data_IF_678264377724
#
_entry.id   IF_678264377724
#
_cell.length_a   1.000
_cell.length_b   1.000
_cell.length_c   1.000
_cell.angle_alpha   90.00
_cell.angle_beta   90.00
_cell.angle_gamma   90.00
#
_symmetry.space_group_name_H-M   'P 1'
#
loop_
_entity.id
_entity.type
_entity.pdbx_description
1 polymer ?
#
# COMPACT_ATOMS: atom_id res chain seq x y z
N UNK A 1 -40.22 -22.30 -11.90
CA UNK A 1 -38.61 -21.52 -12.17
C UNK A 1 -38.60 -20.12 -10.94
N UNK A 2 -37.64 -20.28 -10.20
CA UNK A 2 -37.49 -18.93 -9.23
C UNK A 2 -36.32 -18.49 -10.06
N UNK A 3 -36.27 -17.55 -10.85
CA UNK A 3 -35.48 -16.81 -11.22
C UNK A 3 -34.99 -15.68 -9.97
N UNK A 4 -33.79 -14.84 -9.76
CA UNK A 4 -32.43 -14.84 -11.24
C UNK A 4 -31.60 -15.15 -10.16
N UNK A 5 -30.42 -15.20 -10.69
CA UNK A 5 -28.63 -15.71 -10.63
C UNK A 5 -27.92 -15.37 -9.01
N UNK A 6 -27.69 -15.57 -8.61
CA UNK A 6 -26.23 -16.02 -8.21
C UNK A 6 -25.48 -14.05 -7.50
N UNK A 7 -25.15 -13.61 -6.07
CA UNK A 7 -24.68 -13.09 -5.95
C UNK A 7 -23.36 -13.65 -4.48
N UNK A 8 -22.36 -14.04 -5.55
CA UNK A 8 -21.78 -14.65 -4.63
C UNK A 8 -21.05 -13.62 -3.31
N UNK A 9 -20.76 -14.10 -2.00
CA UNK A 9 -20.26 -13.44 -1.55
C UNK A 9 -18.65 -12.89 -1.27
N UNK A 10 -18.40 -11.72 -1.42
CA UNK A 10 -16.77 -11.09 -2.30
C UNK A 10 -15.96 -11.63 -1.24
N UNK A 11 -15.40 -12.74 -1.20
CA UNK A 11 -14.20 -13.36 -0.60
C UNK A 11 -12.93 -12.59 -1.09
N UNK A 12 -13.36 -10.96 -1.30
CA UNK A 12 -12.15 -10.42 -2.18
C UNK A 12 -11.89 -9.29 -0.30
N UNK A 13 -11.01 -9.06 0.38
CA UNK A 13 -11.22 -8.35 1.71
C UNK A 13 -9.56 -8.36 1.75
N UNK A 14 -8.68 -9.29 1.48
CA UNK A 14 -7.18 -9.62 1.91
C UNK A 14 -6.30 -8.30 1.39
N UNK A 15 -6.10 -7.01 2.27
CA UNK A 15 -5.02 -6.42 2.11
C UNK A 15 -4.17 -6.47 3.16
N UNK A 16 -2.90 -6.43 2.70
CA UNK A 16 -1.33 -6.20 3.68
C UNK A 16 -1.26 -5.24 3.91
N UNK A 17 -0.39 -4.68 4.93
CA UNK A 17 -0.57 -3.98 5.53
C UNK A 17 0.70 -2.61 4.70
N UNK A 18 0.08 -1.31 4.53
CA UNK A 18 1.65 -0.62 3.73
C UNK A 18 2.52 -0.37 4.12
N UNK A 19 3.69 -0.80 3.65
CA UNK A 19 5.72 -0.95 4.09
C UNK A 19 5.73 0.94 3.58
N UNK A 20 4.73 1.70 3.27
CA UNK A 20 5.72 3.15 3.29
C UNK A 20 6.75 3.26 2.88
N UNK A 21 6.59 2.76 1.30
CA UNK A 21 8.31 2.85 0.69
C UNK A 21 7.83 4.17 0.29
N UNK A 22 8.93 4.66 -0.59
CA UNK A 22 9.59 6.17 -1.07
C UNK A 22 10.56 6.79 -0.29
N UNK A 23 10.22 8.04 -1.25
CA UNK A 23 11.55 8.80 -0.72
C UNK A 23 11.30 9.50 0.61
N UNK A 24 12.06 9.52 1.43
CA UNK A 24 12.64 9.85 3.15
C UNK A 24 13.15 11.48 2.94
N UNK A 25 13.88 11.52 1.76
CA UNK A 25 14.84 13.10 2.06
C UNK A 25 15.09 13.49 0.67
N UNK A 26 14.58 14.43 0.41
CA UNK A 26 14.56 15.33 -1.04
C UNK A 26 15.44 16.09 -1.14
N UNK A 27 16.12 16.18 -2.27
CA UNK A 27 17.53 17.46 -3.12
C UNK A 27 17.15 18.66 -2.03
N UNK A 28 18.09 19.13 -1.37
CA UNK A 28 18.55 20.40 -1.00
C UNK A 28 17.83 20.38 0.79
N UNK A 29 17.93 19.26 1.39
CA UNK A 29 17.82 18.75 2.97
C UNK A 29 19.10 18.55 3.33
N UNK A 30 19.04 18.89 4.33
CA UNK A 30 20.75 18.59 5.10
C UNK A 30 20.38 16.93 5.91
N UNK A 31 21.21 16.10 5.30
CA UNK A 31 21.23 14.99 6.24
C UNK A 31 22.31 14.42 6.81
N UNK A 32 22.27 14.00 7.93
CA UNK A 32 23.42 13.33 9.10
C UNK A 32 24.22 12.33 8.22
N UNK A 33 25.22 11.55 8.26
CA UNK A 33 25.68 9.98 8.12
C UNK A 33 24.79 9.15 8.23
N UNK A 34 23.93 8.00 7.30
CA UNK A 34 23.73 7.32 8.18
C UNK A 34 21.89 7.17 7.58
N UNK A 35 21.81 8.44 7.58
CA UNK A 35 20.14 8.86 7.13
C UNK A 35 19.68 8.01 5.70
N UNK A 36 18.68 7.61 5.66
CA UNK A 36 18.16 6.74 4.75
C UNK A 36 17.55 7.66 3.43
N UNK A 37 17.65 7.81 2.53
CA UNK A 37 17.04 8.72 1.74
C UNK A 37 15.73 8.18 0.79
N UNK A 38 15.46 6.81 0.58
CA UNK A 38 14.74 6.29 -0.24
C UNK A 38 14.44 4.93 0.31
N UNK A 39 13.07 4.69 0.80
CA UNK A 39 12.95 2.79 1.40
C UNK A 39 11.91 2.08 0.56
#
# INVERSE_FOLDING_TARGET
MAHKKAGGSSRNGRDSQAQRLGVKRYGGQFVLAGNIIVR
#
